data_IF_088380058368
#
_entry.id   IF_088380058368
#
_cell.length_a   1.000
_cell.length_b   1.000
_cell.length_c   1.000
_cell.angle_alpha   90.00
_cell.angle_beta   90.00
_cell.angle_gamma   90.00
#
_symmetry.space_group_name_H-M   'P 1'
#
loop_
_entity.id
_entity.type
_entity.pdbx_description
1 polymer ?
#
# COMPACT_ATOMS: atom_id res chain seq x y z
N UNK A 1 4.40 -16.82 5.50
CA UNK A 1 3.26 -16.09 4.82
C UNK A 1 2.11 -16.73 5.03
N UNK A 2 1.72 -17.09 6.12
CA UNK A 2 0.29 -18.37 6.45
C UNK A 2 -0.49 -17.15 6.62
N UNK A 3 -0.31 -16.29 7.49
CA UNK A 3 -1.24 -14.87 8.18
C UNK A 3 -1.46 -14.27 6.96
N UNK A 4 -1.03 -13.79 5.97
CA UNK A 4 -1.66 -13.26 4.60
C UNK A 4 -2.42 -13.65 3.68
N UNK A 5 -1.99 -15.38 3.37
CA UNK A 5 -3.03 -15.89 2.53
C UNK A 5 -4.59 -15.92 3.89
N UNK A 6 -4.55 -15.87 5.20
CA UNK A 6 -5.36 -16.50 5.91
C UNK A 6 -6.51 -15.10 5.88
N UNK A 7 -5.56 -13.85 6.01
CA UNK A 7 -6.07 -12.69 5.83
C UNK A 7 -6.59 -12.37 4.33
N UNK A 8 -6.25 -12.95 3.50
CA UNK A 8 -6.82 -13.10 1.84
C UNK A 8 -8.43 -13.74 1.84
N UNK A 9 -7.85 -14.85 2.70
CA UNK A 9 -9.03 -15.96 2.85
C UNK A 9 -10.14 -15.23 3.14
N UNK A 10 -10.08 -14.70 4.78
CA UNK A 10 -11.32 -14.60 5.30
C UNK A 10 -12.04 -13.14 4.58
N UNK A 11 -13.07 -13.11 5.17
CA UNK A 11 -14.45 -11.95 4.05
C UNK A 11 -13.69 -10.54 5.27
N UNK A 12 -12.94 -9.81 4.68
CA UNK A 12 -12.69 -8.48 5.35
C UNK A 12 -13.94 -7.58 5.26
N UNK A 13 -14.56 -7.04 6.11
CA UNK A 13 -15.56 -6.07 5.88
C UNK A 13 -14.92 -4.26 6.07
N UNK A 14 -15.85 -3.12 5.93
CA UNK A 14 -15.32 -2.28 6.38
C UNK A 14 -15.06 -2.10 7.50
N UNK A 15 -16.01 -2.06 8.55
CA UNK A 15 -16.00 -1.99 9.82
C UNK A 15 -14.91 -2.98 10.29
N UNK A 16 -14.24 -4.50 10.26
CA UNK A 16 -13.75 -4.66 10.46
C UNK A 16 -11.94 -4.36 10.24
N UNK A 17 -11.80 -3.65 9.19
CA UNK A 17 -11.13 -3.04 8.54
C UNK A 17 -10.68 -1.68 9.43
N UNK A 18 -11.61 -0.82 9.69
CA UNK A 18 -11.37 0.50 10.41
C UNK A 18 -11.27 0.04 12.27
N UNK A 19 -12.23 -1.17 12.18
CA UNK A 19 -12.09 -1.31 14.30
C UNK A 19 -10.60 -2.32 14.31
N UNK A 20 -9.92 -3.04 13.58
CA UNK A 20 -8.91 -3.69 13.45
C UNK A 20 -7.72 -3.08 13.22
N UNK A 21 -7.96 -1.52 12.65
CA UNK A 21 -6.25 -0.75 12.01
C UNK A 21 -5.35 -2.03 10.88
N UNK A 22 -6.01 -2.97 11.00
CA UNK A 22 -4.97 -4.57 10.23
C UNK A 22 -4.54 -3.88 8.35
N UNK A 23 -5.33 -2.71 8.08
CA UNK A 23 -4.68 -1.42 6.86
C UNK A 23 -3.20 -0.85 7.31
N UNK A 24 -2.84 -0.69 8.77
CA UNK A 24 -2.01 -0.01 8.48
C UNK A 24 -0.49 -1.49 9.21
N UNK A 25 -1.21 -2.32 9.91
CA UNK A 25 -0.14 -3.51 10.12
C UNK A 25 0.50 -4.07 8.93
N UNK A 26 -0.02 -3.95 7.72
CA UNK A 26 -0.29 -5.16 6.56
C UNK A 26 0.48 -3.72 5.70
N UNK A 27 0.81 -2.60 5.96
CA UNK A 27 1.42 -1.39 4.99
C UNK A 27 2.69 -1.23 6.20
N UNK A 28 2.18 -1.63 6.91
CA UNK A 28 3.95 -1.15 7.73
C UNK A 28 5.18 -2.70 7.15
N UNK A 29 4.29 -4.06 7.32
CA UNK A 29 4.53 -5.27 7.07
C UNK A 29 5.43 -5.68 5.44
N UNK A 30 4.44 -4.05 4.61
CA UNK A 30 5.05 -4.15 3.16
C UNK A 30 6.08 -3.36 2.87
N UNK A 31 6.41 -2.09 3.63
CA UNK A 31 7.67 -1.56 4.16
C UNK A 31 8.84 -1.92 4.60
N UNK A 32 8.77 -3.18 5.39
CA UNK A 32 9.78 -3.93 6.52
C UNK A 32 10.11 -4.57 6.18
N UNK A 33 9.77 -5.78 5.11
CA UNK A 33 10.04 -7.07 4.43
C UNK A 33 10.60 -6.71 2.89
N UNK A 34 11.58 -7.78 2.91
CA UNK A 34 11.91 -7.95 1.47
C UNK A 34 11.70 -8.61 0.43
N UNK A 35 10.77 -9.66 1.03
CA UNK A 35 10.91 -10.95 0.37
C UNK A 35 9.91 -10.44 -0.55
N UNK A 36 9.48 -10.47 -1.56
CA UNK A 36 9.01 -10.33 -2.87
C UNK A 36 7.51 -10.75 -2.78
N UNK A 37 7.41 -11.82 -2.70
CA UNK A 37 5.46 -12.75 -2.66
C UNK A 37 4.48 -11.99 -1.30
N UNK A 38 5.72 -11.81 -0.10
CA UNK A 38 5.02 -10.86 1.14
C UNK A 38 4.64 -9.72 0.16
N UNK A 39 5.75 -8.87 -0.25
CA UNK A 39 5.14 -7.38 -0.67
C UNK A 39 4.13 -7.40 -1.74
N UNK A 40 4.60 -8.47 -2.92
CA UNK A 40 3.31 -8.53 -3.33
C UNK A 40 1.50 -8.85 -2.89
N UNK A 41 1.67 -9.82 -1.86
CA UNK A 41 0.43 -10.45 -1.27
C UNK A 41 0.13 -9.15 -0.25
N UNK A 42 0.59 -8.43 0.66
CA UNK A 42 0.25 -7.24 1.10
C UNK A 42 -0.36 -5.84 0.13
N UNK A 43 0.44 -6.04 -0.82
CA UNK A 43 -0.16 -5.06 -2.04
C UNK A 43 -1.56 -5.31 -2.56
N UNK A 44 -1.85 -6.19 -2.62
CA UNK A 44 -2.70 -6.72 -2.99
C UNK A 44 -3.85 -6.87 -2.53
N UNK A 45 -3.97 -7.32 -0.67
CA UNK A 45 -5.03 -6.77 -0.14
C UNK A 45 -4.77 -5.49 0.41
N UNK A 46 -3.93 -4.78 0.13
CA UNK A 46 -3.76 -3.18 0.72
C UNK A 46 -5.02 -2.77 -0.51
N UNK A 47 -4.95 -2.82 -1.64
CA UNK A 47 -5.41 -2.76 -2.60
C UNK A 47 -6.91 -3.10 -2.75
N UNK A 48 -7.37 -4.65 -2.36
CA UNK A 48 -8.64 -5.05 -2.05
C UNK A 48 -9.53 -3.96 -0.90
N UNK A 49 -8.77 -4.01 0.09
CA UNK A 49 -9.25 -3.15 1.13
C UNK A 49 -9.35 -1.54 1.06
N UNK A 50 -8.68 -1.17 0.24
CA UNK A 50 -8.63 0.48 -0.51
C UNK A 50 -10.02 0.62 -1.18
N UNK A 51 -10.33 -0.30 -1.69
CA UNK A 51 -11.75 -0.32 -2.58
C UNK A 51 -12.89 -0.80 -1.83
N UNK A 52 -12.66 -1.28 -0.77
CA UNK A 52 -13.71 -1.20 0.07
C UNK A 52 -14.28 0.10 0.83
N UNK A 53 -12.80 1.14 1.08
CA UNK A 53 -13.32 2.27 1.82
C UNK A 53 -13.82 3.50 0.90
N UNK A 54 -13.68 3.17 -0.24
CA UNK A 54 -14.69 4.36 -1.24
C UNK A 54 -13.44 5.51 -1.48
N UNK A 55 -13.93 6.39 -2.26
CA UNK A 55 -12.81 7.73 -2.39
C UNK A 55 -12.76 8.75 -1.38
N UNK A 56 -13.93 8.41 -0.50
CA UNK A 56 -13.62 9.60 0.59
C UNK A 56 -12.34 9.33 1.42
N UNK A 57 -11.02 8.16 1.64
CA UNK A 57 -10.27 8.19 2.24
C UNK A 57 -9.24 8.35 1.58
N UNK A 58 -9.13 7.80 0.49
CA UNK A 58 -7.97 8.19 -1.17
C UNK A 58 -7.54 8.95 -1.12
N UNK A 59 -8.04 10.21 -0.77
CA UNK A 59 -7.26 11.78 -1.27
C UNK A 59 -6.43 11.82 -0.14
N UNK A 60 -6.78 11.13 1.34
CA UNK A 60 -6.14 11.29 2.70
C UNK A 60 -5.02 10.27 2.65
N UNK A 61 -4.79 8.83 2.02
CA UNK A 61 -4.05 8.40 2.02
C UNK A 61 -3.21 8.41 0.40
N UNK A 62 -3.27 9.13 -0.24
CA UNK A 62 -2.53 9.28 -1.46
C UNK A 62 -1.37 10.27 -1.10
N UNK A 63 -1.30 11.04 -0.33
CA UNK A 63 -0.34 11.95 0.48
C UNK A 63 0.76 11.62 0.92
N UNK A 64 1.25 10.53 1.32
CA UNK A 64 1.89 9.31 1.55
C UNK A 64 3.06 8.33 1.05
N UNK A 65 2.74 8.73 -0.76
CA UNK A 65 3.06 7.60 -1.42
C UNK A 65 3.63 7.97 -2.99
N UNK A 66 4.49 9.61 -2.57
CA UNK A 66 5.30 9.74 -3.37
C UNK A 66 6.72 8.68 -3.44
N UNK A 67 6.63 7.83 -3.76
CA UNK A 67 7.42 7.30 -3.87
C UNK A 67 7.52 6.38 -5.24
N UNK A 68 7.19 7.33 -6.39
CA UNK A 68 6.82 7.41 -7.68
C UNK A 68 8.35 8.05 -8.41
N UNK A 69 9.16 7.39 -8.57
CA UNK A 69 10.51 7.67 -9.78
C UNK A 69 10.12 8.64 -10.35
N UNK A 70 11.08 9.66 -9.90
CA UNK A 70 11.38 10.84 -10.97
C UNK A 70 12.05 10.55 -12.20
N UNK A 71 11.50 10.28 -13.22
CA UNK A 71 12.69 10.17 -15.00
C UNK A 71 13.57 11.08 -14.53
N UNK A 72 14.64 10.84 -14.76
CA UNK A 72 15.59 11.69 -15.24
C UNK A 72 15.57 12.59 -16.07
N UNK A 73 15.71 14.21 -15.23
CA UNK A 73 15.52 15.13 -15.99
C UNK A 73 17.53 15.64 -16.44
N UNK A 74 17.78 15.27 -17.56
CA UNK A 74 19.36 15.52 -17.69
C UNK A 74 19.10 16.31 -18.96
N UNK A 75 19.05 17.53 -18.74
CA UNK A 75 19.37 18.83 -19.60
C UNK A 75 20.28 19.57 -18.89
N UNK A 76 21.18 19.78 -19.11
CA UNK A 76 22.34 20.75 -19.50
C UNK A 76 22.79 22.05 -18.76
N UNK A 77 23.65 21.83 -17.96
CA UNK A 77 24.65 22.99 -18.23
C UNK A 77 24.78 23.99 -19.38
N UNK A 78 24.13 25.17 -19.62
CA UNK A 78 24.88 26.17 -20.19
C UNK A 78 25.66 27.64 -19.03
N UNK A 79 26.80 27.33 -18.94
CA UNK A 79 27.72 29.08 -18.63
C UNK A 79 27.83 29.79 -19.61
N UNK A 80 27.79 30.80 -19.24
CA UNK A 80 27.89 32.12 -20.14
C UNK A 80 26.64 32.90 -20.27
#
# INVERSE_FOLDING_TARGET
MDLLKELKSMPMTLDLLQSTRIGMSVNALRKQSTDEEVISLAKSLIKSWKKLLGKKIILSLTMHSSGFSSPVASSSLKEH
#
